data_IF_402704253542
#
_entry.id   IF_402704253542
#
_cell.length_a   1.000
_cell.length_b   1.000
_cell.length_c   1.000
_cell.angle_alpha   90.00
_cell.angle_beta   90.00
_cell.angle_gamma   90.00
#
_symmetry.space_group_name_H-M   'P 1'
#
loop_
_entity.id
_entity.type
_entity.pdbx_description
1 polymer ?
#
# COMPACT_ATOMS: atom_id res chain seq x y z
N UNK A 1 -22.25 -40.55 -5.84
CA UNK A 1 -22.11 -42.04 -5.39
C UNK A 1 -22.26 -43.00 -6.65
N UNK A 2 -21.54 -43.75 -6.85
CA UNK A 2 -21.51 -44.81 -8.25
C UNK A 2 -21.20 -45.79 -7.49
N UNK A 3 -22.13 -46.89 -7.32
CA UNK A 3 -21.50 -48.32 -6.98
C UNK A 3 -21.39 -49.19 -8.02
N UNK A 4 -20.36 -49.83 -8.55
CA UNK A 4 -20.28 -50.37 -8.86
C UNK A 4 -20.20 -52.31 -8.33
N UNK A 5 -21.15 -52.63 -9.39
CA UNK A 5 -22.13 -54.29 -8.64
C UNK A 5 -20.79 -55.18 -8.11
N UNK A 6 -19.96 -54.75 -8.01
CA UNK A 6 -18.19 -55.52 -7.51
C UNK A 6 -17.50 -55.28 -6.28
N UNK A 7 -17.95 -55.36 -4.75
CA UNK A 7 -17.63 -54.80 -3.81
C UNK A 7 -15.97 -54.95 -3.75
N UNK A 8 -15.33 -54.37 -4.70
CA UNK A 8 -14.06 -54.11 -4.01
C UNK A 8 -13.71 -52.74 -4.20
N UNK A 9 -12.78 -52.43 -3.17
CA UNK A 9 -12.62 -51.24 -2.73
C UNK A 9 -11.35 -50.83 -3.06
N UNK A 10 -11.03 -50.15 -4.82
CA UNK A 10 -9.93 -49.69 -4.62
C UNK A 10 -9.42 -48.71 -3.92
N UNK A 11 -8.47 -49.22 -3.29
CA UNK A 11 -7.79 -48.34 -2.32
C UNK A 11 -7.07 -46.94 -3.29
N UNK A 12 -7.28 -46.30 -3.87
CA UNK A 12 -6.65 -45.16 -4.75
C UNK A 12 -5.61 -44.69 -3.98
N UNK A 13 -4.27 -45.69 -4.17
CA UNK A 13 -2.98 -45.16 -3.85
C UNK A 13 -2.95 -43.63 -4.59
N UNK A 14 -2.75 -42.62 -3.75
CA UNK A 14 -2.16 -41.15 -3.92
C UNK A 14 -0.64 -41.00 -3.65
N UNK A 15 -0.26 -40.38 -4.86
CA UNK A 15 1.10 -39.90 -4.43
C UNK A 15 0.78 -38.49 -3.42
N UNK A 16 2.11 -38.14 -2.92
CA UNK A 16 2.33 -37.00 -2.28
C UNK A 16 2.55 -35.44 -3.30
N UNK A 17 2.48 -35.37 -4.31
CA UNK A 17 2.19 -34.53 -5.55
C UNK A 17 0.65 -34.57 -5.62
N UNK A 18 -0.03 -35.88 -6.10
CA UNK A 18 -1.21 -35.79 -5.76
C UNK A 18 -2.40 -35.20 -4.90
N UNK A 19 -2.40 -35.39 -3.95
CA UNK A 19 -2.46 -34.94 -2.47
C UNK A 19 -2.25 -33.60 -2.46
N UNK A 20 -1.26 -32.44 -2.71
CA UNK A 20 -0.94 -31.43 -3.12
C UNK A 20 -1.74 -30.72 -3.60
N UNK A 21 -2.13 -31.31 -4.80
CA UNK A 21 -2.68 -30.89 -5.70
C UNK A 21 -4.33 -31.07 -5.67
N UNK A 22 -4.98 -31.88 -4.56
CA UNK A 22 -6.46 -32.08 -4.52
C UNK A 22 -6.71 -31.44 -3.04
N UNK A 23 -5.67 -31.11 -2.32
CA UNK A 23 -5.88 -30.33 -1.16
C UNK A 23 -4.58 -29.09 -1.23
N UNK A 24 -4.71 -28.32 -1.53
CA UNK A 24 -4.57 -26.88 -1.89
C UNK A 24 -4.00 -26.58 -0.64
N UNK A 25 -2.91 -26.38 -0.36
CA UNK A 25 -2.65 -25.39 0.94
C UNK A 25 -3.19 -24.46 1.39
N UNK A 26 -4.24 -24.57 2.40
CA UNK A 26 -4.85 -23.29 2.74
C UNK A 26 -3.68 -22.25 2.96
N UNK A 27 -3.28 -20.73 2.14
CA UNK A 27 -1.82 -20.02 2.55
C UNK A 27 -2.58 -20.13 3.85
N UNK A 28 -1.80 -19.94 4.60
CA UNK A 28 -1.27 -19.52 6.18
C UNK A 28 -1.69 -18.11 6.05
N UNK A 29 -2.91 -17.88 7.16
CA UNK A 29 -3.33 -16.62 7.50
C UNK A 29 -2.66 -15.64 7.18
N UNK A 30 -1.66 -15.02 6.36
CA UNK A 30 -1.11 -14.41 6.10
C UNK A 30 -1.22 -13.35 6.96
N UNK A 31 -0.03 -13.09 8.04
CA UNK A 31 0.23 -11.81 8.98
C UNK A 31 -0.41 -10.93 9.01
N UNK A 32 -1.60 -10.15 8.69
CA UNK A 32 -2.39 -8.97 8.18
C UNK A 32 -1.71 -8.03 8.37
N UNK A 33 -0.43 -7.83 8.59
CA UNK A 33 0.62 -6.58 8.32
C UNK A 33 -0.78 -5.28 7.53
N UNK A 34 -1.64 -5.48 6.98
CA UNK A 34 -2.41 -4.33 6.60
C UNK A 34 -4.26 -4.59 7.02
N UNK A 35 -3.96 -5.07 8.06
CA UNK A 35 -5.48 -5.37 8.99
C UNK A 35 -6.26 -4.05 8.32
N UNK A 36 -5.55 -2.80 8.31
CA UNK A 36 -6.26 -1.60 8.59
C UNK A 36 -7.13 -1.05 6.81
N UNK A 37 -6.20 -1.85 5.90
CA UNK A 37 -6.76 -1.43 4.79
C UNK A 37 -7.42 -2.62 4.18
N UNK A 38 -7.61 -3.58 4.63
CA UNK A 38 -8.80 -4.88 4.39
C UNK A 38 -8.66 -5.07 3.36
N UNK A 39 -7.66 -5.62 3.05
CA UNK A 39 -7.07 -6.17 1.92
C UNK A 39 -6.95 -5.47 0.14
N UNK A 40 -7.54 -3.96 0.78
CA UNK A 40 -7.40 -2.95 -0.11
C UNK A 40 -6.14 -2.31 -0.66
N UNK A 41 -5.30 -2.29 -1.90
CA UNK A 41 -4.30 -1.70 -2.10
C UNK A 41 -4.04 -0.24 -1.39
N UNK A 42 -5.13 0.66 -1.66
CA UNK A 42 -4.90 1.69 -0.92
C UNK A 42 -6.50 1.82 -0.26
N UNK A 43 -6.54 2.96 0.49
CA UNK A 43 -7.95 3.61 0.95
C UNK A 43 -8.07 4.92 1.47
N UNK A 44 -9.26 6.00 1.16
CA UNK A 44 -9.25 7.11 1.35
C UNK A 44 -9.13 7.42 2.98
N UNK A 45 -8.91 8.53 3.31
CA UNK A 45 -8.78 9.04 4.44
C UNK A 45 -8.82 10.39 4.98
N UNK A 46 -9.21 10.81 5.93
CA UNK A 46 -9.01 12.49 6.28
C UNK A 46 -8.00 12.41 7.47
N UNK A 47 -7.04 13.48 7.53
CA UNK A 47 -5.99 13.65 8.57
C UNK A 47 -6.04 14.57 9.61
N UNK A 48 -6.16 13.90 11.01
CA UNK A 48 -6.86 13.71 12.17
C UNK A 48 -5.31 15.08 12.97
N UNK A 49 -4.17 14.73 12.49
CA UNK A 49 -3.18 15.56 12.93
C UNK A 49 -2.06 14.88 12.43
N UNK A 50 -1.22 16.41 12.12
CA UNK A 50 0.20 15.70 11.37
C UNK A 50 1.11 16.37 12.15
N UNK A 51 2.67 15.59 12.38
CA UNK A 51 3.17 15.50 13.11
C UNK A 51 4.49 15.14 13.09
N UNK A 52 5.40 15.81 13.42
CA UNK A 52 7.09 15.18 13.32
C UNK A 52 7.08 14.07 14.57
N UNK A 53 7.98 12.96 13.62
CA UNK A 53 8.34 12.02 14.73
C UNK A 53 9.91 11.43 14.46
N UNK A 54 10.80 11.48 15.59
CA UNK A 54 12.54 10.76 15.39
C UNK A 54 12.61 9.32 15.06
N UNK A 55 13.09 9.30 14.24
CA UNK A 55 13.78 7.62 13.81
C UNK A 55 14.13 7.12 15.51
N UNK A 56 14.18 5.63 14.76
CA UNK A 56 15.13 4.83 16.02
C UNK A 56 16.68 4.84 15.90
N UNK A 57 17.69 4.78 16.69
CA UNK A 57 19.02 5.00 16.83
C UNK A 57 19.27 4.01 15.64
N UNK A 58 20.59 4.09 14.91
CA UNK A 58 21.30 4.76 14.74
C UNK A 58 21.10 6.29 13.66
N UNK A 59 20.32 6.38 13.34
CA UNK A 59 19.39 7.12 12.39
C UNK A 59 18.84 8.48 13.08
N UNK A 60 19.00 9.63 12.57
CA UNK A 60 18.47 11.03 13.25
C UNK A 60 17.80 11.77 12.20
N UNK A 61 16.70 11.82 11.72
CA UNK A 61 16.21 12.78 10.92
C UNK A 61 14.77 13.49 11.88
N UNK A 62 14.11 14.26 11.09
CA UNK A 62 12.75 15.26 11.27
C UNK A 62 11.78 14.33 10.26
N UNK A 63 11.12 13.10 10.65
CA UNK A 63 9.75 12.91 9.60
C UNK A 63 8.95 13.13 9.90
N UNK A 64 8.16 13.82 8.92
CA UNK A 64 6.89 14.16 8.81
C UNK A 64 5.51 13.20 8.68
N UNK A 65 5.03 12.36 9.65
CA UNK A 65 3.82 11.76 9.70
C UNK A 65 2.77 12.86 9.71
N UNK A 66 1.26 11.75 9.47
CA UNK A 66 -0.21 12.18 9.80
C UNK A 66 -0.54 10.91 10.35
N UNK A 67 -1.42 11.44 11.56
CA UNK A 67 -2.84 10.33 11.72
C UNK A 67 -3.96 10.61 11.24
N UNK A 68 -4.07 10.25 10.07
CA UNK A 68 -5.53 9.18 9.10
C UNK A 68 -6.46 8.62 9.78
N UNK A 69 -7.53 8.77 9.68
CA UNK A 69 -8.69 8.07 10.10
C UNK A 69 -9.34 7.65 8.30
N UNK A 70 -8.95 6.72 8.25
CA UNK A 70 -9.85 5.84 7.01
C UNK A 70 -11.08 5.54 6.73
N UNK A 71 -11.50 5.25 5.78
CA UNK A 71 -12.69 5.33 5.17
C UNK A 71 -13.62 4.02 6.24
N UNK A 72 -12.87 3.42 6.73
CA UNK A 72 -13.56 1.57 6.84
C UNK A 72 -13.51 2.78 8.69
N UNK A 73 -13.54 3.49 9.05
CA UNK A 73 -13.19 4.09 10.45
C UNK A 73 -11.62 3.86 11.61
N UNK A 74 -11.13 3.10 10.56
CA UNK A 74 -9.55 2.18 11.34
C UNK A 74 -8.73 3.75 11.20
N UNK A 75 -7.74 4.48 12.60
CA UNK A 75 -7.03 4.84 12.81
C UNK A 75 -5.42 4.83 12.60
N UNK A 76 -5.29 5.26 11.73
CA UNK A 76 -3.63 5.00 11.14
C UNK A 76 -2.60 5.80 11.34
N UNK A 77 -1.56 5.45 11.45
CA UNK A 77 0.24 6.64 11.47
C UNK A 77 0.76 6.09 10.03
N UNK A 78 0.64 7.70 9.09
CA UNK A 78 0.98 7.42 7.99
C UNK A 78 2.09 8.28 7.71
N UNK A 79 3.49 7.75 6.95
CA UNK A 79 4.48 8.38 6.15
C UNK A 79 3.90 9.89 5.76
N UNK A 80 4.58 10.30 5.84
CA UNK A 80 4.39 11.71 4.70
C UNK A 80 5.66 11.40 3.53
N UNK A 81 6.13 11.06 2.15
CA UNK A 81 7.34 11.31 1.73
C UNK A 81 7.72 12.45 0.96
N UNK A 82 9.03 12.57 1.26
CA UNK A 82 9.21 13.72 0.48
C UNK A 82 9.43 14.24 1.09
N UNK A 83 10.35 15.90 0.77
CA UNK A 83 10.46 16.93 1.44
C UNK A 83 9.15 18.07 1.16
N UNK A 84 8.89 18.89 1.90
CA UNK A 84 7.17 19.78 2.82
C UNK A 84 6.18 19.32 2.22
N UNK A 85 5.48 19.52 2.69
CA UNK A 85 4.01 19.30 2.23
C UNK A 85 3.13 20.11 2.64
N UNK A 86 1.72 20.31 2.22
CA UNK A 86 0.59 21.29 2.45
C UNK A 86 -0.34 20.91 3.27
N UNK A 87 -0.16 19.22 3.68
CA UNK A 87 -1.58 18.87 4.46
C UNK A 87 -1.79 19.59 5.99
N UNK A 88 -2.98 19.36 6.02
CA UNK A 88 -3.48 20.13 7.53
C UNK A 88 -4.23 19.33 8.18
N UNK A 89 -4.69 19.57 8.90
CA UNK A 89 -6.37 19.00 9.90
C UNK A 89 -7.46 18.67 8.36
N UNK A 90 -7.97 18.12 8.66
CA UNK A 90 -9.49 17.34 7.74
C UNK A 90 -8.40 17.21 6.62
N UNK A 91 -7.35 17.67 6.27
CA UNK A 91 -7.20 17.27 4.66
C UNK A 91 -7.30 15.12 4.15
N UNK A 92 -8.15 15.56 2.83
CA UNK A 92 -8.32 14.12 2.43
C UNK A 92 -7.17 13.43 1.82
N UNK A 93 -6.79 12.07 1.89
CA UNK A 93 -5.88 11.83 1.47
C UNK A 93 -5.69 10.33 1.38
N UNK A 94 -4.91 9.78 0.14
CA UNK A 94 -4.87 8.56 -0.05
C UNK A 94 -3.79 7.38 0.84
N UNK A 95 -4.46 6.44 1.01
CA UNK A 95 -3.15 6.08 2.09
C UNK A 95 -2.74 4.63 1.46
N UNK A 96 -1.46 4.27 1.37
CA UNK A 96 -1.23 2.64 1.19
C UNK A 96 -0.36 2.06 1.48
N UNK A 97 -0.11 0.55 2.00
CA UNK A 97 0.61 -0.09 2.86
C UNK A 97 2.18 0.27 2.14
N UNK A 98 3.26 0.33 3.18
CA UNK A 98 4.15 0.79 3.26
C UNK A 98 4.93 0.67 4.46
N UNK A 99 5.69 -0.11 5.25
CA UNK A 99 6.33 0.42 6.18
C UNK A 99 7.87 0.95 5.89
N UNK A 100 8.20 2.03 7.40
CA UNK A 100 9.34 2.50 6.87
C UNK A 100 9.82 1.88 8.20
N UNK A 101 11.01 1.62 8.09
CA UNK A 101 11.95 0.47 8.88
C UNK A 101 12.37 1.57 9.88
N UNK A 102 12.91 2.84 9.79
CA UNK A 102 13.58 3.33 11.29
C UNK A 102 12.23 4.20 12.03
N UNK A 103 10.76 4.17 11.42
CA UNK A 103 9.80 4.79 12.45
C UNK A 103 9.26 3.33 13.28
N UNK A 104 9.25 3.50 14.34
CA UNK A 104 7.87 2.21 15.28
C UNK A 104 6.95 2.75 14.62
N UNK A 105 5.94 1.64 14.74
CA UNK A 105 4.59 2.02 14.58
C UNK A 105 4.12 2.44 13.56
N UNK A 106 4.84 3.23 12.33
CA UNK A 106 4.30 3.45 11.08
C UNK A 106 4.42 2.68 10.48
N UNK A 107 3.24 2.01 9.57
CA UNK A 107 3.11 0.82 8.84
C UNK A 107 2.76 1.41 7.37
N UNK A 108 2.21 2.46 7.40
CA UNK A 108 1.36 2.90 6.10
C UNK A 108 1.91 4.44 5.54
N UNK A 109 1.76 4.53 4.33
CA UNK A 109 2.25 5.94 3.72
C UNK A 109 1.08 6.24 2.81
N UNK A 110 1.45 7.42 2.26
CA UNK A 110 1.02 8.62 1.93
C UNK A 110 1.07 8.82 0.56
N UNK A 111 0.18 8.28 -0.34
CA UNK A 111 0.39 8.87 -1.72
C UNK A 111 0.15 9.98 -2.24
N UNK A 112 1.62 10.61 -3.09
CA UNK A 112 1.85 11.87 -3.04
C UNK A 112 0.83 12.22 -4.64
N UNK A 113 0.55 13.26 -4.84
CA UNK A 113 0.10 14.14 -6.40
C UNK A 113 -1.72 13.31 -6.26
N UNK A 114 -2.42 13.08 -5.08
CA UNK A 114 -3.73 12.63 -4.87
C UNK A 114 -4.42 12.58 -3.88
N UNK A 115 -5.29 13.26 -4.05
CA UNK A 115 -6.21 14.05 -3.16
C UNK A 115 -5.94 15.14 -2.64
N UNK A 116 -5.78 16.09 -1.62
CA UNK A 116 -4.86 16.99 -1.22
C UNK A 116 -3.80 17.30 -1.12
N UNK A 117 -2.92 16.15 -1.05
CA UNK A 117 -1.69 15.75 -0.85
C UNK A 117 -0.60 15.99 -2.41
N UNK A 118 -0.27 17.02 -2.07
CA UNK A 118 0.11 18.05 -3.72
C UNK A 118 1.89 16.57 -3.84
N UNK A 119 2.08 17.03 -4.98
CA UNK A 119 3.05 16.38 -5.76
C UNK A 119 4.36 17.69 -5.86
N UNK A 120 5.51 16.45 -5.68
CA UNK A 120 6.78 17.03 -5.36
C UNK A 120 7.44 17.32 -7.14
N UNK A 121 7.33 18.87 -7.73
CA UNK A 121 7.63 19.51 -8.57
C UNK A 121 9.44 19.22 -8.85
N UNK A 122 9.73 19.44 -8.51
CA UNK A 122 11.88 19.51 -8.66
C UNK A 122 12.45 17.96 -8.53
N UNK A 123 11.54 17.32 -8.72
CA UNK A 123 12.31 15.95 -8.61
C UNK A 123 12.19 15.02 -9.47
N UNK A 124 13.56 14.70 -9.67
CA UNK A 124 14.32 14.40 -11.63
C UNK A 124 14.23 12.46 -11.37
N UNK A 125 14.53 11.79 -10.37
CA UNK A 125 14.80 10.95 -10.22
C UNK A 125 13.62 9.88 -9.47
N UNK A 126 13.06 8.61 -9.56
CA UNK A 126 11.80 8.44 -8.99
C UNK A 126 10.59 8.60 -8.69
N UNK A 127 10.23 9.76 -9.84
CA UNK A 127 8.76 10.49 -10.02
C UNK A 127 7.79 10.06 -9.75
N UNK A 128 7.45 8.78 -10.02
CA UNK A 128 6.05 7.93 -10.16
C UNK A 128 5.98 7.87 -8.29
N UNK A 129 7.29 7.57 -7.04
CA UNK A 129 6.86 7.90 -5.80
C UNK A 129 6.17 9.25 -5.52
N UNK A 130 6.48 9.90 -6.22
CA UNK A 130 6.40 11.53 -5.84
C UNK A 130 5.16 11.87 -6.44
N UNK A 131 4.99 11.81 -7.84
CA UNK A 131 3.42 12.03 -8.44
C UNK A 131 4.83 13.27 -9.24
N UNK A 132 5.52 13.30 -9.41
CA UNK A 132 6.06 14.28 -10.23
C UNK A 132 6.00 13.94 -12.07
N UNK A 133 5.50 14.72 -12.61
CA UNK A 133 5.51 15.17 -14.05
C UNK A 133 6.67 15.12 -14.65
N UNK A 134 6.59 14.61 -16.05
CA UNK A 134 8.44 14.84 -16.59
C UNK A 134 8.57 16.39 -16.85
N UNK A 135 10.15 16.52 -16.27
CA UNK A 135 9.93 18.15 -17.22
C UNK A 135 10.04 18.36 -18.48
N UNK A 136 9.15 19.66 -18.83
CA UNK A 136 8.41 19.95 -20.00
C UNK A 136 7.41 19.34 -20.51
N UNK A 137 6.68 18.45 -19.66
CA UNK A 137 5.14 17.97 -20.14
C UNK A 137 4.17 19.47 -19.80
N UNK A 138 3.43 19.45 -20.51
CA UNK A 138 1.97 20.23 -20.56
C UNK A 138 0.95 19.88 -19.45
N UNK A 139 0.85 19.98 -18.31
CA UNK A 139 -0.13 19.44 -17.23
C UNK A 139 -1.59 19.59 -17.98
N UNK A 140 -1.76 20.32 -19.32
CA UNK A 140 -2.69 20.18 -20.08
C UNK A 140 -2.88 19.40 -21.48
N UNK A 141 -2.30 18.20 -21.44
CA UNK A 141 -1.69 17.86 -22.37
C UNK A 141 -2.65 16.60 -22.08
N UNK A 142 -3.99 15.84 -22.33
CA UNK A 142 -4.65 14.31 -22.06
C UNK A 142 -3.55 13.33 -22.51
N UNK A 143 -4.13 12.58 -21.76
CA UNK A 143 -2.62 11.34 -21.60
C UNK A 143 -2.44 10.30 -23.06
N UNK A 144 -2.63 11.18 -24.26
CA UNK A 144 -2.19 10.84 -25.32
C UNK A 144 -1.39 11.16 -25.88
N UNK A 145 -0.87 12.69 -25.90
CA UNK A 145 0.22 13.31 -26.62
C UNK A 145 1.66 12.33 -26.28
N UNK A 146 2.00 11.75 -27.47
CA UNK A 146 3.23 11.11 -27.83
C UNK A 146 4.25 12.30 -28.07
N UNK A 147 5.67 12.40 -27.27
CA UNK A 147 6.00 13.78 -26.89
C UNK A 147 6.94 13.32 -28.90
N UNK A 148 7.12 14.10 -29.95
CA UNK A 148 7.51 14.12 -31.10
C UNK A 148 9.20 14.28 -30.75
N UNK A 149 10.01 12.93 -30.25
CA UNK A 149 11.37 13.01 -30.62
C UNK A 149 11.83 13.69 -31.56
#
# INVERSE_FOLDING_TARGET
MLENRAGNFTTIKMTLSQLQQRYPRIPKKTNTRRRDLQLSPQKKGTCLKVFITTPRKPNSALRKVARVLLSNYHRVTAYIPGMSHNLQKHSVVLVRGGRVKDLPGVRYTIIRGKCDLQRLVDRRKRRSKYGTTLPGGDTNRGPYHKVKV
#
